data_IF_315520310505
#
_entry.id   IF_315520310505
#
_cell.length_a   1.000
_cell.length_b   1.000
_cell.length_c   1.000
_cell.angle_alpha   90.00
_cell.angle_beta   90.00
_cell.angle_gamma   90.00
#
_symmetry.space_group_name_H-M   'P 1'
#
loop_
_entity.id
_entity.type
_entity.pdbx_description
1 polymer ?
#
# COMPACT_ATOMS: atom_id res chain seq x y z
N UNK A 1 65.37 60.21 -11.01
CA UNK A 1 63.72 59.46 -11.34
C UNK A 1 62.87 58.87 -10.49
N UNK A 2 62.25 59.76 -9.51
CA UNK A 2 61.37 59.04 -9.06
C UNK A 2 61.43 57.64 -8.37
N UNK A 3 62.00 57.50 -7.05
CA UNK A 3 61.54 56.60 -5.88
C UNK A 3 60.49 56.48 -4.95
N UNK A 4 60.42 57.94 -4.66
CA UNK A 4 59.37 58.33 -3.41
C UNK A 4 58.05 58.05 -3.64
N UNK A 5 57.35 58.55 -4.50
CA UNK A 5 56.39 58.29 -5.66
C UNK A 5 55.86 57.32 -5.85
N UNK A 6 56.51 56.03 -5.80
CA UNK A 6 56.63 54.57 -6.06
C UNK A 6 56.34 53.69 -4.55
N UNK A 7 56.94 54.28 -2.94
CA UNK A 7 56.96 53.46 -2.30
C UNK A 7 55.58 54.29 -1.39
N UNK A 8 55.10 55.12 -2.09
CA UNK A 8 53.39 55.75 -1.15
C UNK A 8 52.25 55.05 -1.90
N UNK A 9 52.72 54.74 -3.59
CA UNK A 9 51.60 54.13 -4.18
C UNK A 9 51.28 52.49 -3.82
N UNK A 10 52.22 51.65 -3.44
CA UNK A 10 52.65 50.47 -3.08
C UNK A 10 51.74 50.48 -1.53
N UNK A 11 52.19 51.33 -0.57
CA UNK A 11 51.85 51.72 0.66
C UNK A 11 50.39 51.61 0.78
N UNK A 12 49.65 52.62 -0.22
CA UNK A 12 48.25 52.73 -0.22
C UNK A 12 47.53 51.99 -1.04
N UNK A 13 47.76 50.98 -1.87
CA UNK A 13 47.19 49.98 -2.59
C UNK A 13 47.04 48.54 -1.46
N UNK A 14 48.23 48.52 -0.71
CA UNK A 14 48.20 47.30 0.17
C UNK A 14 47.22 47.80 1.33
N UNK A 15 47.48 49.21 1.72
CA UNK A 15 46.02 49.84 2.78
C UNK A 15 45.20 49.53 2.24
N UNK A 16 44.87 49.40 0.59
CA UNK A 16 43.68 49.63 0.57
C UNK A 16 42.85 48.09 0.72
N UNK A 17 44.07 47.35 0.43
CA UNK A 17 43.62 45.72 -0.29
C UNK A 17 43.41 45.00 1.55
N UNK A 18 44.38 45.20 2.35
CA UNK A 18 44.18 45.11 3.68
C UNK A 18 42.32 45.58 4.30
N UNK A 19 42.35 46.70 4.14
CA UNK A 19 41.03 47.03 4.48
C UNK A 19 39.57 46.32 3.51
N UNK A 20 40.26 45.88 2.37
CA UNK A 20 39.06 45.44 1.71
C UNK A 20 38.64 43.90 1.91
N UNK A 21 40.02 43.49 3.03
CA UNK A 21 39.68 42.07 3.30
C UNK A 21 39.29 41.69 4.49
N UNK A 22 39.50 43.18 5.22
CA UNK A 22 38.71 43.24 7.01
C UNK A 22 37.16 43.76 6.57
N UNK A 23 36.38 44.05 5.56
CA UNK A 23 35.41 44.50 5.56
C UNK A 23 34.21 43.53 4.81
N UNK A 24 35.25 42.44 3.84
CA UNK A 24 34.41 41.60 3.25
C UNK A 24 33.64 40.84 4.41
N UNK A 25 32.22 40.76 4.44
CA UNK A 25 31.13 40.14 5.15
C UNK A 25 31.69 39.04 5.38
N UNK A 26 31.73 37.72 6.46
CA UNK A 26 32.24 37.00 6.94
C UNK A 26 31.09 35.91 6.17
N UNK A 27 31.39 35.09 5.01
CA UNK A 27 30.24 34.18 4.86
C UNK A 27 29.99 33.14 5.70
N UNK A 28 28.71 34.24 6.17
CA UNK A 28 27.71 33.32 7.28
C UNK A 28 27.59 31.62 6.77
N UNK A 29 28.15 31.01 6.89
CA UNK A 29 27.79 29.56 6.40
C UNK A 29 26.74 29.35 7.77
N UNK A 30 25.46 28.92 7.13
CA UNK A 30 24.56 28.69 8.17
C UNK A 30 24.70 27.03 8.25
N UNK A 31 25.67 26.56 8.95
CA UNK A 31 25.58 25.38 9.24
C UNK A 31 24.17 24.86 10.35
N UNK A 32 23.52 24.03 9.69
CA UNK A 32 22.17 23.57 10.42
C UNK A 32 23.10 22.45 11.55
N UNK A 33 23.30 23.35 12.68
CA UNK A 33 23.78 22.61 14.07
C UNK A 33 22.59 21.42 14.73
N UNK A 34 21.32 21.59 14.22
CA UNK A 34 20.15 21.02 14.91
C UNK A 34 20.08 19.62 13.77
N UNK A 35 19.47 18.58 14.10
CA UNK A 35 19.55 17.20 13.54
C UNK A 35 17.70 16.67 14.46
N UNK A 36 17.09 17.64 14.51
CA UNK A 36 15.66 17.34 14.77
C UNK A 36 15.36 16.31 14.00
N UNK A 37 15.11 15.31 14.18
CA UNK A 37 14.42 14.44 13.49
C UNK A 37 12.93 13.64 14.22
N UNK A 38 12.54 13.85 13.56
CA UNK A 38 10.77 13.90 14.23
C UNK A 38 10.61 12.24 13.58
N UNK A 39 10.28 11.72 15.08
CA UNK A 39 9.93 10.01 14.64
C UNK A 39 8.39 9.67 13.65
N UNK A 40 9.32 9.28 12.39
CA UNK A 40 7.70 9.32 11.13
C UNK A 40 6.58 8.38 12.19
N UNK A 41 5.22 9.33 12.58
CA UNK A 41 3.94 8.77 12.78
C UNK A 41 3.15 8.10 11.16
N UNK A 42 3.81 6.83 11.19
CA UNK A 42 3.20 6.04 10.12
C UNK A 42 2.15 4.86 10.85
N UNK A 43 0.65 5.30 10.43
CA UNK A 43 -0.17 4.17 11.25
C UNK A 43 -0.30 3.09 9.48
N UNK A 44 0.15 2.06 9.76
CA UNK A 44 -0.09 0.80 9.13
C UNK A 44 -1.59 0.95 9.07
N UNK A 45 -2.29 1.31 7.73
CA UNK A 45 -3.41 1.12 7.21
C UNK A 45 -3.83 -0.47 7.33
N UNK A 46 -5.19 -1.17 8.01
CA UNK A 46 -5.06 -2.52 7.99
C UNK A 46 -6.45 -3.09 7.26
N UNK A 47 -6.81 -3.56 6.67
CA UNK A 47 -7.50 -4.58 6.11
C UNK A 47 -8.65 -5.26 7.11
N UNK A 48 -9.09 -5.33 7.92
CA UNK A 48 -9.68 -5.92 8.75
C UNK A 48 -10.43 -7.54 7.95
N UNK A 49 -10.73 -8.69 8.66
CA UNK A 49 -11.84 -9.49 7.48
C UNK A 49 -13.61 -8.79 7.39
N UNK A 50 -13.93 -9.26 6.66
CA UNK A 50 -15.52 -9.23 6.58
C UNK A 50 -16.02 -9.76 7.98
N UNK A 51 -17.39 -8.88 8.54
CA UNK A 51 -17.43 -9.37 9.51
C UNK A 51 -18.72 -10.30 9.55
N UNK A 52 -19.23 -10.46 8.62
CA UNK A 52 -19.76 -11.33 7.79
C UNK A 52 -19.84 -12.06 6.40
N UNK A 53 -20.23 -13.04 6.18
CA UNK A 53 -20.57 -13.69 4.63
C UNK A 53 -21.74 -14.79 4.69
N UNK A 54 -22.36 -14.51 3.83
CA UNK A 54 -23.49 -15.63 3.60
C UNK A 54 -22.69 -16.39 1.95
N UNK A 55 -22.56 -17.56 2.01
CA UNK A 55 -22.21 -18.23 0.80
C UNK A 55 -22.82 -19.66 1.24
N UNK A 56 -23.72 -20.20 0.00
CA UNK A 56 -24.68 -21.30 0.21
C UNK A 56 -24.06 -22.38 -1.21
N UNK A 57 -23.84 -23.54 -1.04
CA UNK A 57 -23.71 -24.26 -2.14
C UNK A 57 -24.34 -25.12 -2.65
N UNK A 58 -24.92 -25.69 -3.73
CA UNK A 58 -26.08 -26.60 -4.25
C UNK A 58 -25.56 -26.99 -5.06
N UNK A 59 -25.58 -29.09 -4.22
CA UNK A 59 -25.07 -30.10 -5.66
C UNK A 59 -26.91 -30.77 -5.97
N UNK A 60 -26.51 -30.95 -7.16
CA UNK A 60 -27.27 -31.62 -7.87
C UNK A 60 -26.68 -33.28 -8.55
N UNK A 61 -26.98 -34.05 -8.03
CA UNK A 61 -26.53 -35.87 -8.56
C UNK A 61 -26.32 -35.85 -9.63
N UNK A 62 -24.99 -35.93 -10.56
CA UNK A 62 -24.72 -35.93 -11.47
C UNK A 62 -24.35 -34.76 -12.33
N UNK A 63 -24.39 -33.76 -11.95
CA UNK A 63 -24.54 -32.09 -12.03
C UNK A 63 -23.54 -31.51 -11.57
N UNK A 64 -22.65 -30.70 -11.68
CA UNK A 64 -21.50 -29.09 -11.31
C UNK A 64 -22.16 -28.92 -9.77
N UNK A 65 -21.33 -28.73 -8.55
CA UNK A 65 -21.66 -27.72 -7.67
C UNK A 65 -21.68 -26.40 -7.61
N UNK A 66 -22.87 -26.14 -7.11
CA UNK A 66 -22.74 -24.57 -7.51
C UNK A 66 -22.82 -23.78 -6.20
N UNK A 67 -21.99 -22.23 -6.37
CA UNK A 67 -21.87 -21.51 -5.08
C UNK A 67 -22.27 -20.52 -5.57
N UNK A 68 -23.11 -19.97 -4.78
CA UNK A 68 -23.68 -18.37 -4.58
C UNK A 68 -22.95 -17.90 -3.08
N UNK A 69 -22.58 -16.44 -3.57
CA UNK A 69 -22.01 -15.48 -2.57
C UNK A 69 -22.79 -14.67 -2.26
N UNK A 70 -24.63 -15.02 -1.44
CA UNK A 70 -25.41 -14.35 -1.07
C UNK A 70 -24.95 -12.72 -1.06
N UNK A 71 -24.45 -12.22 0.07
CA UNK A 71 -24.01 -11.04 1.29
C UNK A 71 -22.27 -11.62 1.62
N UNK A 72 -21.81 -10.15 1.58
CA UNK A 72 -20.55 -9.83 2.78
C UNK A 72 -20.81 -8.55 3.15
N UNK A 73 -20.49 -8.55 4.29
CA UNK A 73 -19.88 -7.46 4.80
C UNK A 73 -19.46 -6.41 4.66
N UNK A 74 -19.08 -5.25 4.42
CA UNK A 74 -18.26 -4.30 3.97
C UNK A 74 -17.36 -4.10 5.07
N UNK A 75 -16.36 -3.96 4.63
CA UNK A 75 -14.83 -3.65 5.02
C UNK A 75 -14.03 -2.22 5.13
N UNK A 76 -13.78 -1.47 5.91
CA UNK A 76 -13.03 -0.49 5.30
C UNK A 76 -11.98 -0.66 5.15
N UNK A 77 -11.54 0.28 4.01
CA UNK A 77 -9.89 0.73 3.03
C UNK A 77 -10.27 -0.79 2.36
N UNK A 78 -11.35 -1.70 2.32
CA UNK A 78 -11.53 -2.28 1.18
C UNK A 78 -12.63 -1.53 -0.13
N UNK A 79 -11.87 -1.44 -1.56
CA UNK A 79 -12.61 -1.31 -2.83
C UNK A 79 -12.46 -2.63 -3.63
N UNK A 80 -11.93 -3.74 -3.50
CA UNK A 80 -12.42 -4.97 -4.21
C UNK A 80 -12.80 -5.86 -2.90
N UNK A 81 -12.79 -7.25 -3.35
CA UNK A 81 -13.47 -8.10 -2.80
C UNK A 81 -13.30 -9.75 -3.43
N UNK A 82 -12.41 -10.65 -2.88
CA UNK A 82 -12.46 -12.00 -4.06
C UNK A 82 -13.38 -12.98 -2.48
N UNK A 83 -13.50 -14.03 -3.75
CA UNK A 83 -14.17 -15.57 -2.70
C UNK A 83 -13.40 -16.33 -3.33
N UNK A 84 -12.74 -17.17 -2.26
CA UNK A 84 -11.95 -18.41 -2.38
C UNK A 84 -12.78 -19.37 -2.62
N UNK A 85 -13.34 -20.72 -2.94
CA UNK A 85 -13.75 -21.96 -2.86
C UNK A 85 -12.18 -23.03 -2.82
N UNK A 86 -12.21 -23.40 -2.05
CA UNK A 86 -11.07 -25.13 -1.78
C UNK A 86 -12.79 -26.21 -1.60
N UNK A 87 -11.69 -26.97 -2.64
CA UNK A 87 -12.77 -28.67 -2.28
C UNK A 87 -12.66 -29.41 -0.42
N UNK A 88 -13.10 -30.67 -0.66
CA UNK A 88 -13.00 -31.04 0.51
C UNK A 88 -11.78 -31.82 1.09
N UNK A 89 -10.86 -31.48 0.03
CA UNK A 89 -9.42 -32.08 0.39
C UNK A 89 -8.47 -30.81 1.00
N UNK A 90 -8.93 -29.30 0.33
CA UNK A 90 -8.09 -28.24 0.62
C UNK A 90 -7.94 -27.84 -0.26
N UNK A 91 -7.44 -28.44 -1.33
CA UNK A 91 -7.16 -27.61 -2.63
C UNK A 91 -8.17 -26.44 -3.32
N UNK A 92 -7.53 -25.49 -4.08
CA UNK A 92 -8.49 -24.42 -4.48
C UNK A 92 -8.88 -24.59 -5.71
N UNK A 93 -10.29 -24.93 -6.03
CA UNK A 93 -10.79 -25.40 -7.24
C UNK A 93 -11.61 -23.67 -7.55
N UNK A 94 -11.84 -22.34 -7.67
CA UNK A 94 -12.47 -21.55 -7.62
C UNK A 94 -12.06 -20.32 -7.05
N UNK A 95 -11.28 -18.77 -8.07
CA UNK A 95 -11.43 -17.52 -7.39
C UNK A 95 -12.75 -16.57 -8.07
N UNK A 96 -13.20 -16.22 -7.12
CA UNK A 96 -14.36 -15.39 -8.18
C UNK A 96 -14.27 -13.86 -7.65
N UNK A 97 -14.04 -12.88 -8.64
CA UNK A 97 -14.06 -11.78 -7.91
C UNK A 97 -15.46 -11.17 -8.16
N UNK A 98 -15.62 -10.32 -6.41
CA UNK A 98 -16.94 -9.77 -5.93
C UNK A 98 -17.32 -8.27 -6.25
N UNK A 99 -15.95 -7.79 -6.99
CA UNK A 99 -16.26 -5.96 -6.78
C UNK A 99 -17.18 -5.29 -7.37
N UNK A 100 -18.01 -6.00 -8.04
CA UNK A 100 -19.15 -5.32 -8.96
C UNK A 100 -20.77 -5.40 -8.28
N UNK A 101 -21.22 -6.41 -7.70
CA UNK A 101 -21.85 -6.65 -6.63
C UNK A 101 -21.72 -7.87 -5.67
N UNK A 102 -22.99 -8.00 -4.78
CA UNK A 102 -23.45 -9.23 -3.93
C UNK A 102 -24.19 -10.38 -4.97
N UNK A 103 -24.35 -11.88 -4.84
CA UNK A 103 -25.34 -12.47 -5.36
C UNK A 103 -24.74 -13.38 -6.53
N UNK A 104 -23.22 -13.23 -6.49
CA UNK A 104 -22.52 -14.29 -7.93
C UNK A 104 -22.84 -15.54 -7.34
N UNK A 105 -22.69 -16.29 -8.45
CA UNK A 105 -23.21 -17.88 -8.75
C UNK A 105 -21.70 -17.96 -9.42
N UNK A 106 -21.19 -18.99 -9.08
CA UNK A 106 -19.92 -20.10 -9.58
C UNK A 106 -20.30 -21.51 -9.48
N UNK A 107 -20.02 -21.87 -10.50
CA UNK A 107 -20.07 -23.81 -10.93
C UNK A 107 -18.89 -24.26 -10.87
N UNK A 108 -18.60 -25.26 -10.07
CA UNK A 108 -17.10 -26.10 -10.20
C UNK A 108 -16.86 -26.94 -11.28
N UNK A 109 -16.15 -27.23 -11.91
CA UNK A 109 -15.92 -28.43 -12.87
C UNK A 109 -16.03 -29.88 -12.62
N UNK A 110 -16.58 -30.45 -11.07
CA UNK A 110 -16.76 -31.31 -10.71
C UNK A 110 -17.12 -31.79 -9.00
N UNK A 111 -18.79 -32.74 -9.35
CA UNK A 111 -19.63 -33.22 -8.27
C UNK A 111 -18.90 -33.27 -7.49
N UNK A 112 -19.23 -32.46 -5.75
CA UNK A 112 -18.50 -33.40 -5.04
C UNK A 112 -19.03 -33.13 -3.66
N UNK A 113 -20.15 -34.18 -3.30
CA UNK A 113 -20.56 -34.22 -2.11
C UNK A 113 -19.70 -34.34 -1.07
N UNK A 114 -19.74 -33.53 -0.01
CA UNK A 114 -19.39 -33.08 1.58
C UNK A 114 -18.98 -31.71 1.99
N UNK A 115 -18.36 -31.29 2.86
CA UNK A 115 -18.19 -30.32 2.94
C UNK A 115 -17.18 -29.20 2.55
N UNK A 116 -17.23 -28.75 2.01
CA UNK A 116 -16.42 -27.38 1.09
C UNK A 116 -15.92 -26.31 2.30
N UNK A 117 -14.57 -25.84 1.87
CA UNK A 117 -14.50 -24.34 2.49
C UNK A 117 -14.14 -22.96 1.09
N UNK A 118 -14.77 -21.84 2.31
CA UNK A 118 -14.41 -20.73 1.60
C UNK A 118 -13.80 -19.68 2.17
N UNK A 119 -13.11 -19.01 1.62
CA UNK A 119 -12.54 -17.48 2.08
C UNK A 119 -13.26 -16.20 1.64
N UNK A 120 -13.69 -15.44 2.11
CA UNK A 120 -13.67 -14.03 1.80
C UNK A 120 -12.65 -13.03 2.12
N UNK A 121 -12.13 -11.87 1.32
CA UNK A 121 -11.60 -11.16 1.80
C UNK A 121 -11.68 -9.68 1.03
N UNK A 122 -11.25 -8.76 1.42
CA UNK A 122 -11.52 -7.20 0.98
C UNK A 122 -9.73 -7.45 0.93
N UNK A 123 -9.66 -6.41 -0.14
CA UNK A 123 -8.17 -5.94 -1.07
C UNK A 123 -8.41 -4.17 -1.12
N UNK A 124 -7.77 -3.40 -1.59
CA UNK A 124 -7.18 -2.25 -1.67
C UNK A 124 -6.62 -2.81 -2.61
N UNK A 125 -7.30 -2.14 -4.20
CA UNK A 125 -6.47 -1.96 -5.59
C UNK A 125 -6.22 -0.66 -5.82
N UNK A 126 -4.91 -0.34 -5.60
CA UNK A 126 -4.75 1.34 -6.12
C UNK A 126 -4.87 1.54 -7.64
N UNK A 127 -5.87 2.24 -7.86
CA UNK A 127 -6.41 2.97 -9.39
C UNK A 127 -5.25 3.12 -9.78
N UNK A 128 -5.02 2.42 -11.07
CA UNK A 128 -3.94 2.79 -12.53
C UNK A 128 -2.77 2.08 -12.18
N UNK A 129 -2.74 1.45 -10.78
CA UNK A 129 -1.70 0.22 -10.76
C UNK A 129 -1.85 -1.54 -10.44
N UNK A 130 -1.13 -1.66 -10.57
CA UNK A 130 -0.85 -3.50 -10.48
C UNK A 130 -0.50 -3.81 -8.60
N UNK A 131 -0.31 -2.73 -7.97
CA UNK A 131 -0.38 -2.77 -6.28
C UNK A 131 -1.47 -2.60 -5.79
N UNK A 132 -1.65 -3.96 -4.78
CA UNK A 132 -2.79 -4.09 -4.07
C UNK A 132 -2.26 -4.72 -2.99
N UNK A 133 -3.06 -4.02 -1.83
CA UNK A 133 -2.64 -4.34 0.03
C UNK A 133 -4.40 -5.56 -0.03
N UNK A 134 -3.60 -6.15 0.70
CA UNK A 134 -4.62 -7.83 0.86
C UNK A 134 -4.70 -7.53 2.46
N UNK A 135 -6.49 -7.70 2.56
CA UNK A 135 -6.85 -7.80 4.02
C UNK A 135 -6.86 -9.12 4.43
N UNK A 136 -6.95 -9.69 5.73
CA UNK A 136 -7.77 -11.12 6.52
C UNK A 136 -8.75 -11.45 5.86
N UNK A 137 -9.12 -12.88 5.66
CA UNK A 137 -9.72 -13.92 5.09
C UNK A 137 -10.93 -13.83 6.37
N UNK A 138 -12.10 -13.86 6.02
CA UNK A 138 -12.89 -14.66 6.73
C UNK A 138 -13.33 -15.89 6.01
N UNK A 139 -13.24 -16.88 6.73
CA UNK A 139 -13.17 -18.27 6.70
C UNK A 139 -14.82 -18.98 6.82
N UNK A 140 -15.29 -19.69 6.00
CA UNK A 140 -16.25 -20.28 6.39
C UNK A 140 -16.25 -22.08 5.82
N UNK A 141 -17.47 -22.40 5.92
CA UNK A 141 -17.83 -24.13 5.24
C UNK A 141 -18.99 -23.73 4.52
N UNK A 142 -18.95 -24.78 3.60
CA UNK A 142 -20.66 -24.59 3.04
C UNK A 142 -20.35 -26.30 2.92
N UNK A 143 -21.90 -26.87 2.81
CA UNK A 143 -21.99 -28.49 2.79
C UNK A 143 -22.98 -28.19 1.57
N UNK A 144 -22.58 -29.46 0.76
CA UNK A 144 -23.23 -30.65 0.32
C UNK A 144 -23.55 -31.89 0.93
#
# INVERSE_FOLDING_TARGET
MTPRNSFLRALVIVAVVVFGLIVAPTAAVAAFTDIEQATPQFSAASIPAPATASVTMKCTLGLHTVVTVNSYGPVANANYYEVKIFDRLGNLEFTGDLSQAAGRTYSSGIEIIGTWSYEVRGYYKVPGSTNFWTGKPLKGTMTC
#
